data_IF_272211915441
#
_entry.id   IF_272211915441
#
_cell.length_a   1.000
_cell.length_b   1.000
_cell.length_c   1.000
_cell.angle_alpha   90.00
_cell.angle_beta   90.00
_cell.angle_gamma   90.00
#
_symmetry.space_group_name_H-M   'P 1'
#
loop_
_entity.id
_entity.type
_entity.pdbx_description
1 polymer ?
#
# COMPACT_ATOMS: atom_id res chain seq x y z
N UNK A 1 -32.28 25.60 -17.05
CA UNK A 1 -33.84 26.60 -17.70
C UNK A 1 -34.35 26.61 -18.80
N UNK A 2 -33.28 27.81 -19.73
CA UNK A 2 -33.32 28.03 -21.36
C UNK A 2 -33.32 26.52 -22.23
N UNK A 3 -32.15 25.79 -21.26
CA UNK A 3 -32.07 24.82 -22.27
C UNK A 3 -32.96 23.77 -22.61
N UNK A 4 -33.39 23.48 -21.46
CA UNK A 4 -34.79 22.68 -21.55
C UNK A 4 -36.04 22.49 -22.48
N UNK A 5 -36.35 24.39 -22.40
CA UNK A 5 -37.00 24.71 -23.56
C UNK A 5 -36.62 24.68 -24.94
N UNK A 6 -35.57 24.45 -25.11
CA UNK A 6 -34.66 24.45 -26.78
C UNK A 6 -35.16 22.92 -26.98
N UNK A 7 -34.52 21.70 -25.66
CA UNK A 7 -34.79 20.96 -26.13
C UNK A 7 -36.17 19.98 -26.19
N UNK A 8 -37.22 20.86 -25.42
CA UNK A 8 -38.38 20.13 -25.29
C UNK A 8 -39.16 20.83 -27.33
N UNK A 9 -38.58 21.54 -27.54
CA UNK A 9 -39.41 22.57 -28.96
C UNK A 9 -39.08 21.01 -29.97
N UNK A 10 -37.60 21.07 -29.99
CA UNK A 10 -36.68 20.32 -31.01
C UNK A 10 -37.40 18.89 -31.02
N UNK A 11 -37.30 18.27 -29.29
CA UNK A 11 -37.04 17.05 -29.74
C UNK A 11 -38.21 16.28 -28.97
N UNK A 12 -39.55 16.96 -28.22
CA UNK A 12 -40.17 16.77 -27.86
C UNK A 12 -40.24 16.64 -26.29
N UNK A 13 -41.36 16.30 -25.75
CA UNK A 13 -41.37 16.38 -23.75
C UNK A 13 -40.47 15.11 -23.30
N UNK A 14 -40.66 14.12 -24.42
CA UNK A 14 -39.88 13.15 -23.10
C UNK A 14 -38.29 13.25 -23.41
N UNK A 15 -38.04 13.68 -24.38
CA UNK A 15 -36.37 14.22 -24.00
C UNK A 15 -35.75 15.47 -23.08
N UNK A 16 -36.86 15.86 -22.53
CA UNK A 16 -36.98 17.36 -21.70
C UNK A 16 -37.62 16.60 -20.09
N UNK A 17 -37.89 15.35 -20.25
CA UNK A 17 -38.29 14.71 -18.48
C UNK A 17 -36.86 13.91 -18.74
N UNK A 18 -35.80 13.56 -19.56
CA UNK A 18 -34.48 12.98 -19.77
C UNK A 18 -33.99 13.11 -18.58
N UNK A 19 -33.31 11.94 -17.48
CA UNK A 19 -32.26 12.20 -16.35
C UNK A 19 -31.26 12.37 -16.69
N UNK A 20 -30.73 12.66 -17.95
CA UNK A 20 -29.28 13.21 -18.21
C UNK A 20 -28.52 14.16 -17.48
N UNK A 21 -29.54 14.86 -17.18
CA UNK A 21 -28.83 16.17 -16.06
C UNK A 21 -28.30 15.45 -14.83
N UNK A 22 -29.32 14.63 -14.26
CA UNK A 22 -28.69 13.51 -13.02
C UNK A 22 -27.43 12.52 -13.20
N UNK A 23 -27.20 12.28 -14.26
CA UNK A 23 -26.42 11.19 -14.45
C UNK A 23 -25.45 12.15 -15.42
N UNK A 24 -25.20 12.93 -15.71
CA UNK A 24 -24.06 14.49 -15.69
C UNK A 24 -23.68 14.67 -14.06
N UNK A 25 -24.25 14.83 -13.61
CA UNK A 25 -24.17 15.64 -12.05
C UNK A 25 -23.26 13.85 -11.57
N UNK A 26 -23.80 12.72 -11.62
CA UNK A 26 -23.55 12.08 -10.98
C UNK A 26 -22.03 11.27 -11.24
N UNK A 27 -21.72 11.81 -12.81
CA UNK A 27 -20.78 11.34 -13.37
C UNK A 27 -19.24 12.36 -12.79
N UNK A 28 -19.84 13.45 -12.93
CA UNK A 28 -18.78 14.85 -12.45
C UNK A 28 -18.70 14.27 -11.02
N UNK A 29 -19.74 14.27 -10.06
CA UNK A 29 -19.04 13.74 -8.62
C UNK A 29 -17.78 12.66 -8.34
N UNK A 30 -18.17 11.15 -9.74
CA UNK A 30 -17.44 10.03 -9.33
C UNK A 30 -15.95 10.92 -10.04
N UNK A 31 -15.80 11.88 -11.37
CA UNK A 31 -14.40 12.24 -11.48
C UNK A 31 -14.06 13.05 -10.38
N UNK A 32 -15.02 13.91 -10.04
CA UNK A 32 -13.86 14.51 -9.06
C UNK A 32 -13.53 14.34 -7.19
N UNK A 33 -14.21 13.11 -7.11
CA UNK A 33 -13.87 12.25 -5.92
C UNK A 33 -12.33 11.65 -5.86
N UNK A 34 -11.12 11.86 -5.47
CA UNK A 34 -9.96 11.30 -5.22
C UNK A 34 -10.23 9.79 -4.94
N UNK A 35 -9.65 8.55 -6.10
CA UNK A 35 -9.57 7.38 -5.40
C UNK A 35 -8.91 7.45 -4.42
N UNK A 36 -9.55 6.75 -3.62
CA UNK A 36 -8.57 6.25 -2.43
C UNK A 36 -7.42 5.50 -3.02
N UNK A 37 -6.30 5.72 -2.56
CA UNK A 37 -4.97 4.56 -2.77
C UNK A 37 -5.38 3.70 -2.22
N UNK A 38 -5.07 2.23 -3.20
CA UNK A 38 -4.99 1.05 -1.81
C UNK A 38 -4.42 1.33 -1.14
N UNK A 39 -4.09 1.10 0.16
CA UNK A 39 -3.06 0.99 1.53
C UNK A 39 -2.67 -0.42 1.59
N UNK A 40 -1.64 -0.73 1.36
CA UNK A 40 -1.01 -1.59 1.01
C UNK A 40 -0.72 -2.33 -0.45
N UNK A 41 0.90 -2.62 -0.75
CA UNK A 41 1.05 -2.60 -1.69
C UNK A 41 2.65 -2.97 -1.50
N UNK A 42 2.98 -4.03 -2.20
CA UNK A 42 4.43 -4.25 -1.97
C UNK A 42 5.21 -2.92 -3.06
N UNK A 43 6.42 -2.84 -2.13
CA UNK A 43 7.17 -1.57 -2.46
C UNK A 43 7.90 -1.60 -3.33
N UNK A 44 7.99 -1.45 -4.56
CA UNK A 44 8.80 -1.64 -5.56
C UNK A 44 10.22 -1.86 -5.15
N UNK A 45 10.87 -3.12 -5.54
CA UNK A 45 12.24 -3.38 -5.22
C UNK A 45 12.12 -4.08 -4.14
N UNK A 46 10.64 -4.31 -3.12
CA UNK A 46 11.16 -5.40 -2.33
C UNK A 46 11.55 -6.73 -2.54
N UNK A 47 12.91 -7.26 -2.03
CA UNK A 47 12.98 -8.83 -2.39
C UNK A 47 13.00 -9.54 -0.83
N UNK A 48 12.07 -10.86 -1.21
CA UNK A 48 12.72 -11.70 -0.21
C UNK A 48 14.15 -12.56 -0.14
N UNK A 49 14.46 -12.58 0.71
CA UNK A 49 16.06 -13.57 0.97
C UNK A 49 15.87 -14.71 1.31
N UNK A 50 15.82 -15.84 0.78
CA UNK A 50 16.20 -17.00 1.54
C UNK A 50 17.45 -17.19 2.48
N UNK A 51 16.77 -17.30 3.67
CA UNK A 51 18.07 -16.69 4.61
C UNK A 51 17.60 -18.24 5.36
N UNK A 52 18.73 -19.20 5.83
CA UNK A 52 18.79 -20.06 6.53
C UNK A 52 18.95 -19.83 8.06
N UNK A 53 17.94 -19.98 8.38
CA UNK A 53 17.56 -18.78 9.83
C UNK A 53 18.00 -20.14 10.84
N UNK A 54 18.08 -21.43 10.79
CA UNK A 54 18.29 -22.68 11.67
C UNK A 54 19.91 -23.00 11.77
N UNK A 55 20.15 -23.18 10.46
CA UNK A 55 21.52 -22.78 10.32
C UNK A 55 22.71 -21.74 10.67
N UNK A 56 21.99 -20.41 10.96
CA UNK A 56 22.41 -19.66 11.65
C UNK A 56 22.25 -19.52 12.87
N UNK A 57 21.45 -20.17 13.47
CA UNK A 57 20.87 -19.98 14.84
C UNK A 57 21.93 -21.36 15.72
N UNK A 58 22.48 -22.07 15.02
CA UNK A 58 23.28 -23.46 15.18
C UNK A 58 24.39 -22.46 15.19
N UNK A 59 25.15 -22.00 13.88
CA UNK A 59 26.36 -21.47 14.27
C UNK A 59 26.39 -20.55 15.56
N UNK A 60 25.82 -18.98 15.78
CA UNK A 60 25.61 -18.46 16.79
C UNK A 60 25.93 -18.96 18.00
N UNK A 61 25.20 -20.48 18.30
CA UNK A 61 25.22 -20.83 19.64
C UNK A 61 26.39 -21.94 19.39
N UNK A 62 27.33 -22.16 18.50
CA UNK A 62 28.40 -22.88 18.46
C UNK A 62 29.70 -21.75 18.84
N UNK A 63 29.42 -20.30 18.17
CA UNK A 63 30.20 -19.19 18.45
C UNK A 63 30.39 -18.85 19.58
N UNK A 64 29.56 -19.00 20.54
CA UNK A 64 29.35 -17.97 21.47
C UNK A 64 28.60 -18.23 22.88
N UNK A 65 28.02 -19.79 22.84
CA UNK A 65 27.04 -20.01 24.25
C UNK A 65 27.27 -21.26 24.26
N UNK A 66 27.82 -22.31 23.34
CA UNK A 66 28.39 -23.51 23.86
C UNK A 66 29.13 -23.48 24.83
N UNK A 67 29.91 -24.73 25.84
CA UNK A 67 30.87 -24.52 26.95
C UNK A 67 32.47 -24.18 26.54
N UNK A 68 32.63 -24.48 25.61
CA UNK A 68 34.37 -23.92 24.99
C UNK A 68 33.48 -23.66 23.18
N UNK A 69 33.06 -21.55 23.54
CA UNK A 69 32.92 -20.95 22.38
C UNK A 69 33.68 -20.92 21.30
N UNK A 70 33.42 -20.71 20.12
CA UNK A 70 34.90 -19.64 19.46
C UNK A 70 35.31 -18.54 20.26
N UNK A 71 34.34 -18.02 20.46
CA UNK A 71 34.93 -16.51 20.84
C UNK A 71 34.47 -16.74 22.29
N UNK A 72 35.57 -16.80 23.16
CA UNK A 72 35.65 -16.76 24.61
C UNK A 72 35.72 -15.10 25.31
N UNK A 73 35.05 -15.20 26.67
CA UNK A 73 34.89 -13.78 27.04
C UNK A 73 36.09 -12.68 26.51
N UNK A 74 37.32 -13.24 26.66
CA UNK A 74 38.22 -12.53 26.40
C UNK A 74 38.56 -11.48 25.09
N UNK A 75 37.61 -12.51 23.76
CA UNK A 75 37.42 -12.02 23.08
C UNK A 75 36.47 -10.54 22.57
N UNK A 76 35.35 -10.81 23.63
CA UNK A 76 34.46 -9.31 24.03
C UNK A 76 34.97 -8.57 24.21
N UNK A 77 34.88 -7.10 23.99
CA UNK A 77 35.44 -6.14 24.37
C UNK A 77 34.47 -6.01 25.34
N UNK A 78 34.74 -6.03 26.27
CA UNK A 78 33.53 -5.25 27.45
C UNK A 78 34.05 -4.08 27.68
N UNK A 79 33.10 -3.06 26.92
CA UNK A 79 33.27 -1.82 27.16
C UNK A 79 32.69 -1.88 28.52
N UNK A 80 33.21 -1.91 29.26
CA UNK A 80 33.06 -1.63 30.85
C UNK A 80 34.06 -0.57 31.16
N UNK A 81 33.90 0.65 30.87
CA UNK A 81 34.73 1.75 31.04
C UNK A 81 34.24 1.75 32.56
N UNK A 82 35.09 1.54 33.94
CA UNK A 82 35.18 1.70 35.04
C UNK A 82 34.61 3.33 35.57
#
# INVERSE_FOLDING_TARGET
>A
MAWSYVKMSMFGTAAAYSNDDKIMAAVVVLTQTPRKRPWGGSVPGHKTYKRDRIAADWQLNQDYFVERPLYNEEHFRRRYNL
#
